data_IF_085367015827
#
_entry.id   IF_085367015827
#
_cell.length_a   1.000
_cell.length_b   1.000
_cell.length_c   1.000
_cell.angle_alpha   90.00
_cell.angle_beta   90.00
_cell.angle_gamma   90.00
#
_symmetry.space_group_name_H-M   'P 1'
#
loop_
_entity.id
_entity.type
_entity.pdbx_description
1 polymer ?
#
# COMPACT_ATOMS: atom_id res chain seq x y z
N UNK A 1 -7.47 -16.28 18.46
CA UNK A 1 -7.46 -16.26 16.73
C UNK A 1 -6.57 -15.27 16.93
N UNK A 2 -4.93 -15.73 16.44
CA UNK A 2 -3.85 -14.48 15.81
C UNK A 2 -4.19 -14.64 14.57
N UNK A 3 -4.72 -13.09 14.32
CA UNK A 3 -4.85 -12.59 12.78
C UNK A 3 -3.68 -12.76 12.29
N UNK A 4 -3.27 -12.91 11.05
CA UNK A 4 -1.85 -12.80 9.99
C UNK A 4 -1.84 -11.75 9.63
N UNK A 5 -0.97 -10.95 10.12
CA UNK A 5 -0.76 -9.56 9.94
C UNK A 5 -0.37 -9.65 8.06
N UNK A 6 -1.97 -8.82 7.85
CA UNK A 6 -2.45 -8.30 6.25
C UNK A 6 -1.06 -7.79 5.57
N UNK A 7 -0.56 -8.15 4.60
CA UNK A 7 0.53 -6.98 4.30
C UNK A 7 0.11 -7.30 2.77
N UNK A 8 0.13 -6.02 2.00
CA UNK A 8 -0.04 -6.40 0.53
C UNK A 8 1.11 -5.02 0.14
N UNK A 9 1.01 -5.30 -0.93
CA UNK A 9 2.58 -4.31 -1.67
C UNK A 9 1.45 -4.18 -3.18
N UNK A 10 1.83 -2.80 -3.25
CA UNK A 10 1.30 -2.59 -4.57
C UNK A 10 2.32 -1.72 -5.20
N UNK A 11 3.15 -1.71 -6.59
CA UNK A 11 4.00 -0.90 -7.46
C UNK A 11 3.21 -0.27 -8.39
N UNK A 12 4.21 0.61 -9.10
CA UNK A 12 3.93 1.56 -9.63
C UNK A 12 5.31 1.76 -10.70
N UNK A 13 5.17 2.26 -11.70
CA UNK A 13 6.49 2.68 -12.81
C UNK A 13 6.72 4.43 -12.63
N UNK A 14 7.56 4.29 -12.67
CA UNK A 14 7.97 5.63 -12.52
C UNK A 14 7.21 6.88 -14.33
N UNK A 15 6.73 7.94 -13.08
CA UNK A 15 5.60 8.63 -13.87
C UNK A 15 6.69 10.00 -14.35
N UNK A 16 8.43 9.90 -14.60
CA UNK A 16 9.22 10.70 -14.86
C UNK A 16 9.82 10.28 -15.99
N UNK A 17 10.31 10.88 -16.55
CA UNK A 17 10.46 11.84 -18.19
C UNK A 17 12.29 11.12 -18.48
N UNK A 18 12.76 10.34 -17.59
CA UNK A 18 14.06 9.90 -17.86
C UNK A 18 15.26 8.87 -17.70
N UNK A 19 14.54 7.54 -16.84
CA UNK A 19 15.36 6.53 -16.21
C UNK A 19 14.37 5.06 -15.87
N UNK A 20 13.88 4.79 -17.64
CA UNK A 20 13.11 3.44 -17.85
C UNK A 20 13.83 2.30 -16.71
N UNK A 21 12.99 1.36 -15.86
CA UNK A 21 13.68 0.55 -14.85
C UNK A 21 14.42 0.72 -13.59
N UNK A 22 14.59 2.32 -13.73
CA UNK A 22 15.05 2.43 -12.00
C UNK A 22 14.69 2.57 -11.20
N UNK A 23 13.75 2.76 -11.23
CA UNK A 23 12.81 3.67 -10.07
C UNK A 23 11.12 2.42 -9.67
N UNK A 24 11.32 1.32 -9.40
CA UNK A 24 9.83 0.72 -9.22
C UNK A 24 9.69 1.50 -7.96
N UNK A 25 8.26 2.02 -7.65
CA UNK A 25 8.34 2.67 -6.81
C UNK A 25 7.10 1.28 -5.83
N UNK A 26 7.19 1.18 -4.39
CA UNK A 26 6.26 0.50 -3.96
C UNK A 26 5.57 1.18 -2.63
N UNK A 27 4.37 0.63 -2.90
CA UNK A 27 3.40 1.07 -1.64
C UNK A 27 3.56 -0.14 -0.77
N UNK A 28 3.73 -0.26 0.78
CA UNK A 28 2.95 -0.94 1.35
C UNK A 28 2.43 -0.73 2.25
N UNK A 29 0.82 -1.40 2.40
CA UNK A 29 0.12 -1.53 3.08
C UNK A 29 -0.36 -2.64 4.21
N UNK A 30 -0.32 -2.21 5.61
CA UNK A 30 -0.25 -3.70 6.50
C UNK A 30 -0.91 -2.93 8.23
N UNK A 31 -1.56 -4.07 8.66
CA UNK A 31 -2.29 -3.67 10.37
C UNK A 31 -0.92 -4.07 10.78
N UNK A 32 -0.80 -2.93 12.00
CA UNK A 32 0.11 -3.54 13.24
C UNK A 32 -0.74 -3.44 14.35
N UNK A 33 0.19 -3.71 15.67
CA UNK A 33 -0.42 -3.30 16.93
C UNK A 33 0.75 -3.05 17.86
N UNK A 34 1.29 -1.87 18.17
CA UNK A 34 2.37 -1.38 19.16
C UNK A 34 1.85 -1.38 20.91
N UNK A 35 0.67 -2.25 21.36
CA UNK A 35 0.29 -2.50 22.44
C UNK A 35 -1.17 -1.36 22.69
N UNK A 36 -1.18 -0.81 21.92
CA UNK A 36 -2.71 -0.04 21.89
C UNK A 36 -3.68 -0.52 21.11
N UNK A 37 -3.74 -1.35 20.29
CA UNK A 37 -4.51 -1.90 19.52
C UNK A 37 -4.08 -1.91 18.12
N UNK A 38 -4.87 -2.46 17.45
CA UNK A 38 -4.87 -2.35 15.52
C UNK A 38 -4.54 -1.72 15.34
N UNK A 39 -3.58 -1.21 13.99
CA UNK A 39 -3.82 0.18 13.74
C UNK A 39 -3.43 -0.17 12.36
N UNK A 40 -3.74 0.63 11.21
CA UNK A 40 -3.57 0.77 9.86
C UNK A 40 -2.07 1.39 9.03
N UNK A 41 -1.09 1.14 8.90
CA UNK A 41 0.38 1.71 8.52
C UNK A 41 0.09 1.66 6.54
N UNK A 42 0.31 2.80 6.21
CA UNK A 42 0.60 3.07 4.72
C UNK A 42 2.16 3.41 4.51
N UNK A 43 3.11 2.83 4.30
CA UNK A 43 4.40 3.37 4.07
C UNK A 43 4.95 3.13 2.47
N UNK A 44 5.86 3.91 2.42
CA UNK A 44 6.01 4.38 0.57
C UNK A 44 7.26 5.01 0.74
N UNK A 45 8.85 5.02 0.29
CA UNK A 45 9.53 5.79 -0.34
C UNK A 45 9.20 7.36 -1.33
N UNK A 46 8.32 6.81 -2.02
CA UNK A 46 7.50 7.68 -3.49
C UNK A 46 6.99 6.83 -4.27
N UNK A 47 5.53 7.48 -4.15
CA UNK A 47 4.08 7.24 -4.40
C UNK A 47 3.46 8.44 -5.01
N UNK A 48 2.87 8.37 -6.27
CA UNK A 48 2.58 9.52 -6.92
C UNK A 48 1.33 8.50 -7.18
N UNK A 49 0.20 9.72 -7.03
CA UNK A 49 -1.32 9.12 -7.13
C UNK A 49 -2.16 10.64 -7.88
N UNK A 50 -2.27 9.97 -9.47
CA UNK A 50 -2.96 11.42 -10.05
C UNK A 50 -4.14 11.64 -9.66
N UNK A 51 -5.15 10.63 -9.41
CA UNK A 51 -6.27 10.83 -8.90
C UNK A 51 -7.52 10.31 -7.29
N UNK A 52 -7.78 10.77 -6.55
CA UNK A 52 -8.40 9.91 -5.58
C UNK A 52 -9.09 8.80 -5.34
N UNK A 53 -9.69 8.69 -6.68
CA UNK A 53 -10.79 7.02 -7.25
C UNK A 53 -9.51 5.99 -6.98
N UNK A 54 -8.63 6.12 -7.58
CA UNK A 54 -7.09 5.10 -7.45
C UNK A 54 -7.07 4.72 -6.30
N UNK A 55 -6.82 5.68 -5.39
CA UNK A 55 -6.51 5.84 -3.91
C UNK A 55 -7.75 4.80 -3.11
N UNK A 56 -8.83 5.60 -3.98
CA UNK A 56 -9.88 4.84 -3.03
C UNK A 56 -9.72 3.35 -3.62
N UNK A 57 -9.94 2.92 -4.74
CA UNK A 57 -10.29 1.34 -4.94
C UNK A 57 -8.76 0.96 -4.48
N UNK A 58 -7.23 1.65 -4.02
CA UNK A 58 -6.42 0.69 -3.77
C UNK A 58 -6.73 0.52 -2.19
N UNK A 59 -7.55 1.31 -1.30
CA UNK A 59 -7.51 1.54 0.11
C UNK A 59 -9.05 -0.32 0.02
N UNK A 60 -9.83 -0.05 -1.23
CA UNK A 60 -10.96 -1.30 -1.25
C UNK A 60 -10.14 -2.69 -1.00
N UNK A 61 -9.33 -2.58 -2.07
CA UNK A 61 -8.55 -3.91 -2.59
C UNK A 61 -7.82 -4.22 -1.33
N UNK A 62 -7.19 -3.03 -0.62
CA UNK A 62 -6.78 -3.77 1.27
C UNK A 62 -8.20 -4.85 1.67
N UNK A 63 -9.30 -3.83 2.12
CA UNK A 63 -10.01 -3.80 2.78
C UNK A 63 -10.42 -5.38 2.27
N UNK A 64 -11.10 -5.48 1.06
CA UNK A 64 -11.35 -6.79 0.50
C UNK A 64 -10.32 -8.50 1.00
N UNK A 65 -8.81 -7.86 0.78
CA UNK A 65 -7.81 -8.80 1.29
C UNK A 65 -7.95 -9.41 2.69
N UNK A 66 -7.93 -7.98 3.32
CA UNK A 66 -7.75 -7.95 4.71
C UNK A 66 -9.11 -8.64 5.84
N UNK A 67 -10.10 -9.12 5.10
CA UNK A 67 -11.47 -9.84 5.36
C UNK A 67 -11.67 -11.21 4.78
N UNK A 68 -10.62 -11.71 3.92
CA UNK A 68 -10.86 -12.85 3.21
C UNK A 68 -9.62 -13.99 4.04
#
# INVERSE_FOLDING_TARGET
MNAKPIRIEFSQDEDNDGRPGVDTQTLTVYVADAGGGPYLVIKTARWAIDDLDELADMLRTFQRTAVD
#
